data_IF_826673987318
#
_entry.id   IF_826673987318
#
_cell.length_a   1.000
_cell.length_b   1.000
_cell.length_c   1.000
_cell.angle_alpha   90.00
_cell.angle_beta   90.00
_cell.angle_gamma   90.00
#
_symmetry.space_group_name_H-M   'P 1'
#
loop_
_entity.id
_entity.type
_entity.pdbx_description
1 polymer ?
#
# COMPACT_ATOMS: atom_id res chain seq x y z
N UNK A 1 2.53 3.84 6.18
CA UNK A 1 3.63 3.70 6.81
C UNK A 1 4.06 4.78 6.07
N UNK A 2 5.76 5.15 5.75
CA UNK A 2 5.78 6.36 5.08
C UNK A 2 6.28 7.93 5.93
N UNK A 3 5.98 9.04 5.05
CA UNK A 3 5.87 10.57 5.60
C UNK A 3 4.45 11.10 5.59
N UNK A 4 4.38 11.84 6.41
CA UNK A 4 2.99 12.57 7.01
C UNK A 4 3.31 14.08 6.08
N UNK A 5 2.43 13.88 4.98
CA UNK A 5 2.32 14.89 4.23
C UNK A 5 0.76 15.71 4.37
N UNK A 6 -0.08 15.39 5.51
CA UNK A 6 -1.22 15.28 5.27
C UNK A 6 -1.78 17.21 5.38
N UNK A 7 -1.21 17.47 6.37
CA UNK A 7 -1.26 18.99 6.40
C UNK A 7 -1.31 20.07 5.84
N UNK A 8 -0.12 19.57 4.14
CA UNK A 8 -0.17 20.40 3.64
C UNK A 8 -0.39 20.71 1.85
N UNK A 9 -0.71 18.63 2.00
CA UNK A 9 -1.43 18.13 0.50
C UNK A 9 -3.05 18.00 0.85
N UNK A 10 -3.61 18.80 -0.69
CA UNK A 10 -4.73 18.30 -1.15
C UNK A 10 -5.21 17.18 -1.64
N UNK A 11 -6.22 16.32 -1.15
CA UNK A 11 -6.62 15.03 -2.13
C UNK A 11 -8.00 15.43 -2.57
N UNK A 12 -8.56 15.27 -3.49
CA UNK A 12 -9.81 15.11 -3.84
C UNK A 12 -10.47 14.56 -3.94
N UNK A 13 -11.61 13.90 -3.49
CA UNK A 13 -12.78 12.99 -3.46
C UNK A 13 -13.07 12.55 -4.78
N UNK A 14 -12.52 11.22 -4.38
CA UNK A 14 -13.22 10.65 -5.80
C UNK A 14 -14.14 9.64 -5.76
N UNK A 15 -14.94 8.44 -6.98
CA UNK A 15 -15.18 7.29 -6.36
C UNK A 15 -15.06 6.05 -7.11
N UNK A 16 -15.22 5.35 -6.80
CA UNK A 16 -14.74 3.49 -7.95
C UNK A 16 -14.91 3.86 -9.20
N UNK A 17 -15.65 4.65 -9.42
CA UNK A 17 -16.36 5.02 -11.06
C UNK A 17 -15.25 6.17 -11.66
N UNK A 18 -14.97 6.82 -10.98
CA UNK A 18 -13.73 7.90 -11.82
C UNK A 18 -12.43 6.35 -12.37
N UNK A 19 -12.11 5.80 -11.66
CA UNK A 19 -11.02 4.82 -11.83
C UNK A 19 -11.51 3.64 -13.07
N UNK A 20 -12.70 3.55 -13.34
CA UNK A 20 -13.01 2.44 -13.60
C UNK A 20 -12.36 2.40 -15.31
N UNK A 21 -12.17 1.19 -16.06
CA UNK A 21 -11.38 1.10 -16.91
C UNK A 21 -9.73 1.13 -16.79
N UNK A 22 -9.34 2.02 -15.92
CA UNK A 22 -8.00 2.47 -15.34
C UNK A 22 -7.27 0.78 -14.58
N UNK A 23 -6.02 1.12 -15.06
CA UNK A 23 -4.84 0.24 -14.35
C UNK A 23 -4.73 1.66 -13.43
N UNK A 24 -4.36 0.17 -12.08
CA UNK A 24 -4.31 1.25 -11.02
C UNK A 24 -2.89 0.28 -10.89
N UNK A 25 -1.38 0.53 -10.41
CA UNK A 25 -0.61 0.27 -9.84
C UNK A 25 -0.92 -0.61 -8.07
N UNK A 26 -0.53 -1.42 -7.53
CA UNK A 26 -0.96 -1.13 -5.91
C UNK A 26 0.04 -1.50 -4.96
N UNK A 27 0.53 -1.01 -4.30
CA UNK A 27 1.45 -1.06 -3.28
C UNK A 27 1.03 -1.85 -2.58
N UNK A 28 1.75 -3.48 -2.56
CA UNK A 28 0.98 -4.52 -2.02
C UNK A 28 1.61 -4.67 -0.68
N UNK A 29 2.49 -4.23 -0.11
CA UNK A 29 2.70 -4.41 1.13
C UNK A 29 2.18 -3.75 1.97
N UNK A 30 2.05 -2.06 1.58
CA UNK A 30 0.85 -1.27 1.91
C UNK A 30 -0.35 -1.83 2.64
N UNK A 31 -0.85 -2.23 1.43
CA UNK A 31 -1.79 -3.30 1.03
C UNK A 31 -2.43 -4.48 1.92
N UNK A 32 -1.34 -5.47 1.75
CA UNK A 32 -1.46 -6.37 3.22
C UNK A 32 -1.19 -6.02 4.12
N UNK A 33 -0.38 -5.00 5.00
CA UNK A 33 -0.44 -4.14 5.79
C UNK A 33 -2.04 -3.69 6.66
N UNK A 34 -2.68 -3.35 5.72
CA UNK A 34 -4.05 -2.57 5.96
C UNK A 34 -4.70 -3.48 6.20
N UNK A 35 -4.62 -4.59 5.47
CA UNK A 35 -5.65 -5.84 5.51
C UNK A 35 -5.40 -6.47 6.86
N UNK A 36 -4.03 -6.64 7.40
CA UNK A 36 -3.75 -7.37 8.67
C UNK A 36 -4.32 -6.17 9.93
N UNK A 37 -4.30 -4.85 9.63
CA UNK A 37 -4.50 -3.72 10.40
C UNK A 37 -6.27 -3.87 10.86
N UNK A 38 -7.30 -4.20 9.40
CA UNK A 38 -8.33 -4.00 9.24
C UNK A 38 -9.23 -5.17 9.55
N UNK A 39 -9.02 -6.25 8.98
CA UNK A 39 -9.86 -7.40 8.82
C UNK A 39 -9.30 -8.81 10.36
N UNK A 40 -10.10 -8.29 11.14
CA UNK A 40 -10.41 -8.77 12.24
C UNK A 40 -11.26 -9.44 13.08
N UNK A 41 -11.56 -10.24 14.05
CA UNK A 41 -12.51 -10.63 14.16
C UNK A 41 -13.19 -9.40 15.18
N UNK A 42 -14.39 -9.57 15.89
CA UNK A 42 -14.84 -8.17 16.80
C UNK A 42 -14.05 -7.89 18.45
N UNK A 43 -13.79 -8.86 18.52
CA UNK A 43 -12.71 -8.59 19.86
C UNK A 43 -11.38 -8.56 19.09
N UNK A 44 -10.89 -8.01 18.58
CA UNK A 44 -9.74 -7.54 17.69
C UNK A 44 -8.58 -8.28 17.62
N UNK A 45 -8.94 -9.56 17.58
CA UNK A 45 -7.84 -10.89 16.88
C UNK A 45 -8.35 -10.95 15.82
N UNK A 46 -6.76 -11.07 14.86
CA UNK A 46 -6.84 -11.15 13.45
C UNK A 46 -7.57 -12.88 13.20
N UNK A 47 -8.06 -12.69 11.74
CA UNK A 47 -8.67 -14.01 11.15
C UNK A 47 -7.40 -14.81 11.40
N UNK A 48 -7.74 -16.32 11.21
CA UNK A 48 -6.59 -17.07 11.38
C UNK A 48 -7.41 -18.24 11.07
N UNK A 49 -6.76 -19.39 10.61
CA UNK A 49 -7.03 -20.49 10.31
C UNK A 49 -7.49 -21.72 11.93
N UNK A 50 -7.16 -23.07 11.47
CA UNK A 50 -7.29 -23.57 12.52
C UNK A 50 -6.38 -24.17 13.30
N UNK A 51 -5.25 -24.18 12.43
CA UNK A 51 -3.65 -23.93 13.20
C UNK A 51 -3.23 -22.74 14.00
N UNK A 52 -3.61 -21.81 13.80
CA UNK A 52 -3.63 -20.20 14.24
C UNK A 52 -2.47 -19.30 13.41
N UNK A 53 -2.55 -20.01 12.37
CA UNK A 53 -1.72 -19.07 11.10
C UNK A 53 -2.84 -18.03 10.68
N UNK A 54 -2.67 -16.34 10.54
CA UNK A 54 -3.07 -15.49 10.43
C UNK A 54 -3.42 -15.69 8.87
N UNK A 55 -4.83 -15.35 8.75
CA UNK A 55 -5.41 -15.31 7.13
C UNK A 55 -5.94 -13.94 6.69
N UNK A 56 -5.52 -12.74 7.51
CA UNK A 56 -6.63 -11.86 7.06
C UNK A 56 -6.46 -10.96 5.96
N UNK A 57 -4.63 -10.77 5.44
CA UNK A 57 -4.09 -10.75 4.42
C UNK A 57 -4.52 -11.57 2.94
N UNK A 58 -5.12 -12.79 2.79
CA UNK A 58 -5.56 -13.45 2.04
C UNK A 58 -6.60 -13.19 1.69
N UNK A 59 -7.94 -12.96 2.87
CA UNK A 59 -9.23 -12.40 2.80
C UNK A 59 -9.15 -11.08 2.29
N UNK A 60 -8.54 -10.32 2.75
CA UNK A 60 -8.36 -9.01 2.04
C UNK A 60 -8.02 -8.97 0.46
N UNK A 61 -6.91 -9.32 0.14
CA UNK A 61 -6.45 -9.69 -1.17
C UNK A 61 -7.66 -10.14 -1.66
N UNK A 62 -8.30 -11.38 -1.84
CA UNK A 62 -9.48 -12.11 -2.44
C UNK A 62 -10.68 -11.15 -2.54
N UNK A 63 -10.91 -10.69 -1.15
CA UNK A 63 -12.68 -10.04 -1.93
C UNK A 63 -12.17 -8.25 -2.48
N UNK A 64 -11.22 -8.01 -1.34
CA UNK A 64 -10.84 -6.16 -1.88
C UNK A 64 -9.96 -6.55 -3.47
N UNK A 65 -9.36 -6.85 -4.05
CA UNK A 65 -9.02 -7.34 -5.34
C UNK A 65 -10.34 -7.49 -6.72
N UNK A 66 -11.14 -8.83 -6.10
CA UNK A 66 -12.66 -9.08 -6.54
C UNK A 66 -13.30 -7.97 -6.57
N UNK A 67 -13.53 -7.24 -5.35
CA UNK A 67 -14.37 -5.66 -5.74
C UNK A 67 -13.81 -4.59 -6.96
N UNK A 68 -12.59 -4.26 -6.83
CA UNK A 68 -12.04 -3.76 -7.40
C UNK A 68 -12.01 -4.25 -9.18
N UNK A 69 -12.22 -5.04 -9.39
CA UNK A 69 -12.27 -5.62 -10.68
C UNK A 69 -13.87 -5.36 -11.22
N UNK A 70 -14.66 -5.57 -10.17
CA UNK A 70 -15.88 -5.69 -10.25
C UNK A 70 -16.49 -4.07 -10.65
N UNK A 71 -15.93 -3.27 -10.54
CA UNK A 71 -15.85 -2.04 -10.78
C UNK A 71 -15.30 -1.22 -11.87
N UNK A 72 -14.95 -2.83 -12.18
CA UNK A 72 -13.96 -2.20 -13.60
C UNK A 72 -12.71 -1.79 -13.86
N UNK A 73 -11.66 -1.44 -12.49
CA UNK A 73 -10.61 -0.94 -12.22
C UNK A 73 -9.55 -2.21 -12.88
N UNK A 74 -8.50 -2.35 -13.10
CA UNK A 74 -7.56 -2.85 -13.35
C UNK A 74 -6.27 -3.35 -12.39
N UNK A 75 -6.04 -3.74 -11.41
CA UNK A 75 -5.37 -3.39 -10.22
C UNK A 75 -4.02 -4.64 -11.26
N UNK A 76 -2.96 -3.57 -10.33
CA UNK A 76 -1.51 -4.36 -10.58
C UNK A 76 -1.24 -4.47 -9.53
N UNK A 77 -0.43 -6.07 -8.82
CA UNK A 77 0.49 -5.47 -7.62
C UNK A 77 2.16 -5.18 -7.68
N UNK A 78 2.35 -4.38 -7.08
CA UNK A 78 3.93 -4.28 -6.84
C UNK A 78 4.20 -4.72 -5.68
N UNK A 79 5.32 -6.05 -4.86
CA UNK A 79 5.79 -6.31 -3.76
C UNK A 79 7.63 -5.51 -4.11
N UNK A 80 7.52 -5.28 -2.18
CA UNK A 80 9.21 -4.83 -1.95
C UNK A 80 10.34 -5.94 -2.69
N UNK A 81 11.35 -5.64 -3.23
CA UNK A 81 12.71 -6.13 -2.96
C UNK A 81 13.12 -6.39 -1.77
N UNK A 82 14.48 -6.10 -1.94
CA UNK A 82 15.46 -5.84 -1.06
C UNK A 82 15.79 -4.69 -0.92
N UNK A 83 15.63 -4.51 0.85
CA UNK A 83 15.26 -3.08 1.24
C UNK A 83 16.97 -2.54 1.11
N UNK A 84 16.87 -1.32 0.90
CA UNK A 84 18.07 -0.47 1.46
C UNK A 84 18.56 -0.14 2.50
N UNK A 85 20.14 -0.25 2.64
CA UNK A 85 20.46 0.05 4.16
C UNK A 85 20.00 0.88 5.24
N UNK A 86 19.36 2.26 4.23
CA UNK A 86 19.32 3.30 5.36
C UNK A 86 16.97 2.88 5.78
N UNK A 87 16.33 2.35 4.87
CA UNK A 87 15.58 1.55 5.49
C UNK A 87 15.02 0.48 6.46
N UNK A 88 16.37 -0.49 6.35
CA UNK A 88 17.37 -1.55 7.06
C UNK A 88 16.93 -0.83 8.70
N UNK A 89 17.24 0.06 8.60
CA UNK A 89 17.29 1.06 10.48
C UNK A 89 16.25 1.24 11.20
N UNK A 90 14.82 1.51 10.51
CA UNK A 90 13.70 1.61 10.17
C UNK A 90 12.83 0.74 10.32
N UNK A 91 13.24 -0.74 10.02
CA UNK A 91 12.28 -1.41 10.19
C UNK A 91 12.55 -2.38 11.34
N UNK A 92 14.12 -1.79 11.76
CA UNK A 92 14.10 -2.73 13.48
C UNK A 92 13.90 -1.81 14.29
N UNK A 93 13.52 -0.78 14.45
CA UNK A 93 12.94 0.21 14.96
C UNK A 93 11.45 0.08 15.24
N UNK A 94 10.82 -0.10 13.61
CA UNK A 94 9.37 -0.43 13.68
C UNK A 94 8.85 -1.91 14.44
N UNK A 95 10.21 -2.72 14.03
CA UNK A 95 9.82 -4.72 14.94
C UNK A 95 9.58 -4.12 16.09
N UNK A 96 10.16 -3.31 16.95
CA UNK A 96 10.87 -3.12 18.69
C UNK A 96 9.47 -2.82 18.86
N UNK A 97 8.87 -1.32 18.15
CA UNK A 97 7.72 -0.66 18.72
C UNK A 97 6.20 -2.05 18.48
N UNK A 98 6.53 -2.81 17.42
CA UNK A 98 5.00 -3.88 17.58
C UNK A 98 5.57 -5.03 18.41
N UNK A 99 6.64 -4.78 18.58
CA UNK A 99 6.89 -5.97 20.36
C UNK A 99 6.43 -5.76 21.49
N UNK A 100 6.67 -4.00 21.54
CA UNK A 100 6.17 -4.01 22.97
C UNK A 100 4.51 -3.20 22.25
N UNK A 101 3.84 -3.56 21.59
CA UNK A 101 2.72 -3.47 21.45
C UNK A 101 1.76 -4.42 21.84
N UNK A 102 2.43 -5.52 21.25
CA UNK A 102 2.30 -6.68 21.92
C UNK A 102 1.93 -7.15 23.05
N UNK A 103 3.34 -6.55 23.72
CA UNK A 103 2.86 -6.99 25.45
C UNK A 103 1.87 -6.10 26.22
N UNK A 104 1.63 -4.96 25.60
CA UNK A 104 0.55 -3.72 26.09
C UNK A 104 -1.14 -4.36 25.98
N UNK A 105 -0.90 -5.31 24.43
CA UNK A 105 -2.06 -6.06 23.80
C UNK A 105 -2.55 -7.49 25.01
N UNK A 106 -1.82 -8.05 24.80
CA UNK A 106 -1.48 -9.12 26.22
C UNK A 106 -2.09 -8.61 27.32
N UNK A 107 -1.78 -7.84 27.94
CA UNK A 107 -1.70 -6.92 29.17
C UNK A 107 -3.33 -6.62 29.12
N UNK A 108 -3.39 -5.95 28.43
CA UNK A 108 -4.82 -5.21 28.50
C UNK A 108 -6.16 -5.85 28.10
N UNK A 109 -5.44 -7.19 27.41
CA UNK A 109 -6.72 -8.62 27.28
C UNK A 109 -6.48 -9.32 28.89
N UNK A 110 -5.52 -9.37 29.43
CA UNK A 110 -5.65 -10.10 30.91
C UNK A 110 -6.33 -9.76 31.82
N UNK A 111 -6.16 -8.21 31.73
CA UNK A 111 -6.71 -7.31 32.18
C UNK A 111 -8.18 -6.47 32.22
N UNK A 112 -9.00 -7.19 31.44
CA UNK A 112 -10.41 -7.33 30.42
C UNK A 112 -10.69 -5.48 30.13
N UNK A 113 -9.27 -4.72 29.87
CA UNK A 113 -9.58 -3.55 29.29
C UNK A 113 -9.55 -3.53 28.09
N UNK A 114 -10.92 -3.99 27.31
CA UNK A 114 -11.17 -3.65 26.25
C UNK A 114 -10.74 -2.65 24.78
N UNK A 115 -11.31 -1.80 25.13
CA UNK A 115 -10.83 -0.84 24.42
C UNK A 115 -9.22 -0.42 23.92
N UNK A 116 -8.40 -0.52 24.94
CA UNK A 116 -6.71 -0.84 25.13
C UNK A 116 -6.56 -1.86 24.51
N UNK A 117 -6.82 -3.03 24.67
CA UNK A 117 -7.37 -4.10 24.13
C UNK A 117 -7.10 -3.97 22.30
N UNK A 118 -8.58 -3.50 21.63
CA UNK A 118 -8.97 -3.14 20.56
C UNK A 118 -7.81 -2.06 20.04
N UNK A 119 -7.25 -0.96 20.49
CA UNK A 119 -6.13 -0.12 20.03
C UNK A 119 -5.20 -0.93 20.26
N UNK A 120 -4.29 -1.66 20.93
CA UNK A 120 -3.03 -1.80 21.04
C UNK A 120 -2.81 -3.56 19.88
N UNK A 121 -4.06 -4.26 20.01
CA UNK A 121 -4.15 -5.23 18.60
C UNK A 121 -4.21 -4.72 17.21
N UNK A 122 -4.37 -3.13 16.78
CA UNK A 122 -4.05 -3.00 15.30
C UNK A 122 -2.35 -3.00 15.37
N UNK A 123 -1.41 -2.47 15.94
CA UNK A 123 -0.14 -1.68 16.25
C UNK A 123 0.55 -2.89 16.49
N UNK A 124 0.13 -4.52 16.03
CA UNK A 124 0.66 -5.98 16.67
C UNK A 124 0.94 -7.02 15.35
N UNK A 125 0.34 -6.20 13.81
CA UNK A 125 -0.19 -6.58 13.04
C UNK A 125 1.90 -7.13 12.03
N UNK A 126 2.29 -8.46 12.41
CA UNK A 126 3.63 -8.35 11.61
C UNK A 126 3.24 -9.04 9.85
N UNK A 127 3.88 -8.82 9.43
CA UNK A 127 3.79 -9.34 7.42
C UNK A 127 4.96 -10.37 7.87
N UNK A 128 4.72 -11.57 7.76
CA UNK A 128 5.93 -12.39 7.50
C UNK A 128 6.17 -13.13 5.86
N UNK A 129 7.50 -13.21 5.65
CA UNK A 129 8.22 -13.54 4.01
C UNK A 129 6.51 -14.39 3.47
N UNK A 130 6.52 -15.66 4.11
CA UNK A 130 5.07 -16.43 3.81
C UNK A 130 3.82 -16.29 3.35
N UNK A 131 3.67 -14.76 4.16
CA UNK A 131 2.38 -14.17 3.96
C UNK A 131 2.54 -13.58 3.20
N UNK A 132 3.61 -13.51 2.25
CA UNK A 132 3.94 -12.64 0.70
C UNK A 132 4.08 -13.05 -0.39
N UNK A 133 4.41 -14.56 0.34
CA UNK A 133 4.38 -15.59 -0.96
C UNK A 133 3.26 -16.36 -1.36
N UNK A 134 2.30 -16.42 -0.25
CA UNK A 134 1.08 -17.03 -0.16
C UNK A 134 0.48 -15.87 -0.92
N UNK A 135 0.61 -14.47 -0.31
CA UNK A 135 -0.17 -13.16 -1.28
C UNK A 135 0.07 -13.41 -2.94
N UNK A 136 1.28 -13.65 -3.23
CA UNK A 136 1.33 -13.93 -4.85
C UNK A 136 1.09 -14.97 -5.54
N UNK A 137 1.22 -16.22 -4.54
CA UNK A 137 0.43 -17.21 -5.11
C UNK A 137 -1.26 -17.27 -5.54
N UNK A 138 -2.07 -16.44 -4.46
CA UNK A 138 -3.30 -15.90 -4.27
C UNK A 138 -3.77 -15.11 -5.72
N UNK A 139 -3.03 -13.95 -5.61
CA UNK A 139 -3.26 -13.24 -6.96
C UNK A 139 -3.08 -14.12 -8.24
N UNK A 140 -1.73 -14.86 -8.43
CA UNK A 140 -1.59 -16.04 -9.16
C UNK A 140 -2.69 -16.70 -9.77
N UNK A 141 -3.41 -17.18 -8.71
CA UNK A 141 -5.05 -17.72 -8.90
C UNK A 141 -5.61 -17.50 -9.30
N UNK A 142 -5.56 -16.35 -8.90
CA UNK A 142 -6.81 -14.94 -9.11
C UNK A 142 -6.90 -14.52 -10.95
N UNK A 143 -5.37 -14.58 -11.21
CA UNK A 143 -5.16 -14.47 -12.69
C UNK A 143 -4.86 -12.51 -12.46
N UNK A 144 -4.56 -12.05 -11.37
CA UNK A 144 -4.16 -10.80 -11.13
C UNK A 144 -2.84 -10.61 -11.42
N UNK A 145 -1.82 -9.96 -11.86
CA UNK A 145 -0.76 -9.72 -12.55
C UNK A 145 -0.45 -8.76 -11.48
N UNK A 146 1.17 -9.62 -10.69
CA UNK A 146 1.78 -8.87 -9.82
C UNK A 146 3.15 -8.59 -10.16
N UNK A 147 4.29 -7.81 -9.65
CA UNK A 147 5.66 -7.91 -9.99
C UNK A 147 6.44 -7.48 -8.80
N UNK A 148 7.36 -8.08 -8.98
CA UNK A 148 8.61 -7.80 -7.53
C UNK A 148 9.65 -6.89 -8.02
N UNK A 149 9.73 -5.35 -7.50
CA UNK A 149 10.19 -4.44 -7.37
C UNK A 149 11.77 -4.79 -7.01
N UNK A 150 12.51 -4.02 -7.66
CA UNK A 150 14.51 -4.48 -6.88
C UNK A 150 14.41 -3.90 -5.43
N UNK A 151 13.71 -3.01 -5.02
CA UNK A 151 13.92 -2.14 -3.97
C UNK A 151 12.48 -2.12 -3.44
N UNK A 152 12.16 -0.82 -3.56
CA UNK A 152 10.71 0.11 -3.10
C UNK A 152 9.54 -0.54 -4.13
N UNK A 153 8.92 -0.89 -3.61
CA UNK A 153 7.24 -1.29 -4.09
C UNK A 153 6.70 0.21 -4.68
N UNK A 154 6.54 1.15 -3.83
CA UNK A 154 6.02 2.48 -4.16
C UNK A 154 6.52 3.21 -5.11
N UNK A 155 8.12 3.07 -5.36
CA UNK A 155 9.07 3.68 -6.64
C UNK A 155 9.09 2.33 -7.85
N UNK A 156 8.45 1.03 -7.65
CA UNK A 156 8.26 0.41 -8.69
C UNK A 156 6.59 0.96 -9.70
N UNK A 157 6.15 1.18 -8.54
CA UNK A 157 4.52 1.39 -9.18
C UNK A 157 4.44 2.69 -9.43
N UNK A 158 5.37 3.31 -9.30
CA UNK A 158 5.84 4.96 -10.00
C UNK A 158 5.79 4.69 -11.03
N UNK A 159 6.86 3.97 -11.36
CA UNK A 159 7.56 4.04 -12.81
C UNK A 159 7.13 3.14 -13.38
N UNK A 160 5.83 2.14 -13.19
CA UNK A 160 4.86 1.71 -14.11
C UNK A 160 4.17 3.04 -14.49
N UNK A 161 3.38 3.87 -13.64
CA UNK A 161 2.82 4.82 -14.11
C UNK A 161 3.37 6.02 -15.09
N UNK A 162 4.72 6.25 -14.84
CA UNK A 162 5.63 7.50 -15.31
C UNK A 162 5.78 6.85 -16.83
N UNK A 163 5.50 5.26 -17.31
CA UNK A 163 6.07 4.45 -18.67
C UNK A 163 4.29 4.79 -19.30
N UNK A 164 3.31 4.74 -18.42
CA UNK A 164 2.10 4.98 -18.91
C UNK A 164 1.41 3.51 -19.09
N UNK A 165 2.11 2.57 -18.19
CA UNK A 165 1.19 1.55 -18.42
C UNK A 165 -0.09 1.10 -17.02
N UNK A 166 -0.03 1.84 -16.34
CA UNK A 166 -0.89 2.14 -15.10
C UNK A 166 -1.10 3.90 -15.06
N UNK A 167 -2.63 4.30 -14.52
CA UNK A 167 -2.74 5.77 -14.43
C UNK A 167 -2.54 5.66 -12.75
N UNK A 168 -2.78 5.26 -12.37
CA UNK A 168 -2.12 5.74 -10.41
C UNK A 168 -1.65 4.71 -9.81
N UNK A 169 -0.55 5.41 -8.94
CA UNK A 169 -0.26 4.37 -7.54
C UNK A 169 -1.43 4.52 -6.66
N UNK A 170 -1.53 2.82 -6.28
CA UNK A 170 -2.34 3.24 -5.04
C UNK A 170 -1.64 2.69 -3.54
N UNK A 171 -1.60 3.91 -2.27
CA UNK A 171 -1.04 3.40 -1.61
C UNK A 171 -1.78 3.95 -0.42
N UNK A 172 -1.58 4.12 0.81
CA UNK A 172 -2.12 5.38 1.79
C UNK A 172 -1.35 5.99 1.91
N UNK A 173 0.01 5.59 2.08
CA UNK A 173 1.24 6.61 1.78
C UNK A 173 1.58 7.67 1.05
N UNK A 174 2.37 8.75 0.97
CA UNK A 174 2.75 9.39 0.82
C UNK A 174 3.59 9.78 -0.51
N UNK A 175 4.16 8.67 -0.54
CA UNK A 175 5.90 7.72 -1.03
C UNK A 175 5.83 8.27 -2.21
N UNK A 176 4.94 7.76 -3.10
CA UNK A 176 4.55 7.57 -4.73
C UNK A 176 4.97 9.01 -4.97
N UNK A 177 4.28 10.57 -4.55
CA UNK A 177 4.15 11.46 -5.06
C UNK A 177 5.72 11.92 -5.41
N UNK A 178 6.42 11.70 -3.91
CA UNK A 178 8.09 11.86 -3.80
C UNK A 178 9.09 11.37 -4.84
N UNK A 179 8.18 9.95 -5.42
CA UNK A 179 9.24 9.16 -6.59
C UNK A 179 8.94 9.87 -7.75
N UNK A 180 7.63 10.37 -7.71
CA UNK A 180 7.22 11.60 -9.16
C UNK A 180 6.06 10.92 -9.60
N UNK A 181 5.18 9.99 -8.59
CA UNK A 181 3.74 9.39 -9.60
C UNK A 181 2.71 10.91 -9.49
N UNK A 182 2.27 10.59 -10.68
CA UNK A 182 1.42 11.51 -11.34
C UNK A 182 0.21 11.57 -10.36
N UNK A 183 -0.21 10.71 -10.24
CA UNK A 183 -1.82 10.51 -9.29
C UNK A 183 -1.62 9.51 -8.26
N UNK A 184 -1.35 10.02 -6.90
CA UNK A 184 -1.94 8.81 -5.76
C UNK A 184 -3.23 8.64 -5.56
N UNK A 185 -3.79 7.32 -5.25
CA UNK A 185 -5.24 7.29 -5.06
C UNK A 185 -5.30 6.68 -3.79
N UNK A 186 -5.88 7.09 -2.89
CA UNK A 186 -5.89 6.27 -1.20
C UNK A 186 -6.81 6.41 -0.77
N UNK A 187 -6.91 4.89 -0.24
CA UNK A 187 -8.10 4.44 0.08
C UNK A 187 -8.87 3.45 -0.61
N UNK A 188 -8.13 2.93 -2.10
CA UNK A 188 -8.43 1.96 -3.01
C UNK A 188 -8.95 0.67 -2.25
N UNK A 189 -7.79 0.20 -1.26
CA UNK A 189 -8.29 -1.09 -0.81
C UNK A 189 -9.10 -1.25 0.63
N UNK A 190 -9.25 -0.07 1.36
CA UNK A 190 -9.85 -0.01 2.54
C UNK A 190 -11.40 0.08 2.30
N UNK A 191 -11.65 -0.76 3.65
CA UNK A 191 -13.31 -0.50 3.83
C UNK A 191 -13.68 0.70 5.18
N UNK A 192 -14.57 1.05 4.87
CA UNK A 192 -15.43 2.09 6.12
C UNK A 192 -15.05 3.61 5.48
N UNK A 193 -14.01 3.46 6.88
CA UNK A 193 -13.79 5.33 7.43
C UNK A 193 -12.58 5.74 6.28
N UNK A 194 -11.92 5.64 5.67
CA UNK A 194 -10.97 6.44 5.21
C UNK A 194 -11.61 6.50 3.53
N UNK A 195 -11.87 7.77 3.07
CA UNK A 195 -12.56 7.55 1.87
C UNK A 195 -11.60 7.93 0.49
N UNK A 196 -12.33 7.27 -0.38
CA UNK A 196 -11.47 7.37 -1.93
C UNK A 196 -10.87 8.62 -1.98
N UNK A 197 -9.83 8.99 -2.70
CA UNK A 197 -9.30 10.27 -2.83
C UNK A 197 -8.16 10.12 -3.56
N UNK A 198 -8.04 11.08 -4.80
CA UNK A 198 -6.80 11.10 -5.39
C UNK A 198 -6.04 12.66 -4.97
N UNK A 199 -4.98 12.27 -5.20
CA UNK A 199 -3.82 13.51 -5.03
C UNK A 199 -3.08 13.49 -6.58
N UNK A 200 -2.52 14.68 -6.99
CA UNK A 200 -2.66 14.98 -8.34
C UNK A 200 -1.09 15.60 -7.75
N UNK A 201 -0.15 15.57 -8.36
CA UNK A 201 1.01 15.58 -7.90
C UNK A 201 1.47 17.04 -8.53
N UNK A 202 1.06 17.52 -9.70
CA UNK A 202 1.41 18.33 -10.49
C UNK A 202 0.47 19.83 -9.76
N UNK A 203 -0.82 19.41 -9.57
CA UNK A 203 -1.31 20.27 -8.61
C UNK A 203 -0.61 20.90 -7.70
N UNK A 204 -0.55 19.51 -6.49
CA UNK A 204 0.10 19.60 -5.05
C UNK A 204 1.27 20.86 -5.25
N UNK A 205 2.13 20.70 -6.19
CA UNK A 205 3.29 21.05 -6.35
C UNK A 205 3.15 22.84 -6.61
N UNK A 206 2.45 23.10 -7.83
CA UNK A 206 2.01 24.38 -8.17
C UNK A 206 0.96 25.34 -6.74
N UNK A 207 0.60 24.28 -6.13
CA UNK A 207 -0.45 24.94 -4.92
C UNK A 207 0.62 25.09 -3.78
N UNK A 208 1.62 24.65 -3.51
CA UNK A 208 2.89 25.00 -2.45
C UNK A 208 3.84 25.38 -2.99
N UNK A 209 3.77 25.92 -4.50
CA UNK A 209 4.80 26.85 -5.44
C UNK A 209 6.35 25.92 -4.76
N UNK A 210 6.29 24.67 -5.24
CA UNK A 210 7.52 23.96 -4.92
C UNK A 210 7.70 23.17 -6.18
N UNK A 211 9.16 23.06 -6.70
CA UNK A 211 9.78 21.85 -7.06
C UNK A 211 9.72 20.62 -6.63
N UNK A 212 9.55 19.29 -7.00
CA UNK A 212 9.81 18.26 -6.92
C UNK A 212 10.21 17.64 -5.96
N UNK A 213 12.24 18.13 -5.66
CA UNK A 213 13.23 18.19 -5.15
C UNK A 213 12.92 18.92 -3.46
N UNK A 214 12.08 19.69 -3.63
CA UNK A 214 11.90 20.39 -2.80
C UNK A 214 10.65 19.77 -1.82
N UNK A 215 9.73 19.22 -2.15
CA UNK A 215 8.86 18.37 -1.88
C UNK A 215 9.25 16.83 -1.39
N UNK A 216 10.32 16.39 -1.81
CA UNK A 216 11.37 16.03 -1.06
C UNK A 216 12.27 16.57 0.09
N UNK A 217 12.89 17.29 -0.04
CA UNK A 217 13.23 17.88 1.24
C UNK A 217 12.54 18.34 2.45
N UNK A 218 11.22 18.90 2.03
CA UNK A 218 9.79 18.98 2.75
C UNK A 218 9.92 17.41 3.90
N UNK A 219 9.93 16.43 2.94
CA UNK A 219 9.78 14.79 3.44
C UNK A 219 10.33 14.49 4.14
N UNK A 220 11.74 14.79 3.82
CA UNK A 220 13.14 14.43 4.82
C UNK A 220 13.34 15.43 6.01
N UNK A 221 12.49 16.47 6.12
CA UNK A 221 12.93 17.18 7.20
C UNK A 221 11.43 16.96 8.32
N UNK A 222 10.52 16.55 7.69
CA UNK A 222 9.07 15.48 8.38
C UNK A 222 9.77 14.71 8.68
N UNK A 223 10.46 13.96 8.09
CA UNK A 223 10.94 12.66 8.29
C UNK A 223 10.40 11.12 7.39
N UNK A 224 11.08 10.57 6.87
CA UNK A 224 10.64 9.41 6.07
C UNK A 224 10.76 8.00 6.44
N UNK A 225 11.11 6.93 5.49
CA UNK A 225 11.28 5.55 6.27
C UNK A 225 12.86 5.40 5.79
N UNK A 226 13.56 6.24 5.37
CA UNK A 226 15.03 6.51 5.54
C UNK A 226 15.81 6.78 6.24
N UNK A 227 15.21 8.35 7.36
CA UNK A 227 15.25 9.19 8.24
C UNK A 227 14.66 9.56 9.10
N UNK A 228 15.39 9.88 10.47
CA UNK A 228 14.14 10.72 11.43
C UNK A 228 13.58 11.51 11.19
N UNK A 229 13.97 12.44 10.60
CA UNK A 229 13.50 13.73 10.40
C UNK A 229 14.32 14.59 11.20
N UNK A 230 13.85 16.04 11.54
CA UNK A 230 14.47 16.91 12.07
C UNK A 230 13.53 16.88 13.34
N UNK A 231 14.44 17.17 14.68
CA UNK A 231 13.05 16.95 15.80
C UNK A 231 12.55 18.82 15.80
N UNK A 232 11.10 18.55 15.82
CA UNK A 232 10.31 19.67 15.86
C UNK A 232 9.78 20.48 14.72
N UNK A 233 10.30 20.14 13.68
CA UNK A 233 10.07 20.21 12.36
C UNK A 233 8.69 19.44 11.90
N UNK A 234 7.36 19.53 12.04
CA UNK A 234 6.15 18.91 11.49
C UNK A 234 5.81 19.82 9.82
N UNK A 235 4.75 19.35 9.13
CA UNK A 235 4.76 19.26 7.54
C UNK A 235 5.19 20.91 7.49
N UNK A 236 4.01 21.41 8.25
CA UNK A 236 3.87 23.35 7.45
C UNK A 236 5.38 23.68 8.36
N UNK A 237 5.84 23.42 9.24
CA UNK A 237 7.52 24.02 9.86
C UNK A 237 8.48 23.45 8.69
N UNK A 238 8.41 21.84 8.35
CA UNK A 238 9.23 21.98 7.37
C UNK A 238 9.09 22.62 5.94
N UNK A 239 7.90 22.73 5.66
CA UNK A 239 7.62 23.58 4.10
C UNK A 239 7.97 25.16 4.11
N UNK A 240 7.29 25.68 5.57
CA UNK A 240 8.44 27.24 5.49
C UNK A 240 9.73 26.94 5.44
N UNK A 241 10.54 26.58 6.15
CA UNK A 241 12.08 26.13 6.61
C UNK A 241 12.42 25.98 4.48
N UNK A 242 11.58 25.04 3.78
CA UNK A 242 12.12 24.92 2.36
C UNK A 242 12.30 25.79 1.68
N UNK A 243 10.93 26.66 1.71
CA UNK A 243 10.42 27.64 0.75
C UNK A 243 11.24 28.80 1.15
N UNK A 244 11.99 29.56 2.12
CA UNK A 244 12.95 30.27 2.93
C UNK A 244 14.40 29.73 2.61
N UNK A 245 14.64 28.55 1.95
CA UNK A 245 15.86 28.12 1.93
C UNK A 245 16.55 27.90 3.13
N UNK A 246 16.30 27.71 4.13
CA UNK A 246 17.44 27.40 5.40
C UNK A 246 17.45 26.06 5.96
N UNK A 247 17.31 25.31 4.71
CA UNK A 247 17.50 23.45 4.60
C UNK A 247 19.48 23.55 4.96
N UNK A 248 20.01 24.48 4.61
CA UNK A 248 21.38 24.18 4.31
C UNK A 248 22.13 24.97 5.88
N UNK A 249 21.51 25.64 6.27
CA UNK A 249 21.68 26.14 7.76
C UNK A 249 21.38 24.81 9.03
N UNK A 250 20.22 24.08 8.63
CA UNK A 250 20.30 22.80 9.66
C UNK A 250 21.45 22.00 10.16
N UNK A 251 21.57 21.13 11.16
CA UNK A 251 22.66 20.59 11.76
C UNK A 251 21.56 19.25 11.46
N UNK A 252 21.99 18.17 10.80
CA UNK A 252 21.18 16.55 10.56
C UNK A 252 22.66 16.14 10.72
N UNK A 253 21.55 14.47 11.09
CA UNK A 253 22.49 13.51 11.88
C UNK A 253 22.31 12.70 10.55
N UNK A 254 22.02 12.82 8.96
CA UNK A 254 21.79 12.32 8.27
C UNK A 254 22.62 12.74 6.92
N UNK A 255 22.91 12.29 6.20
CA UNK A 255 23.23 12.89 4.69
C UNK A 255 21.82 13.07 3.52
N UNK A 256 21.70 14.65 3.82
CA UNK A 256 20.73 14.79 2.78
C UNK A 256 20.55 14.20 1.39
N UNK A 257 21.81 14.08 0.30
CA UNK A 257 22.35 13.85 -0.80
C UNK A 257 21.36 12.53 -0.47
N UNK A 258 22.07 12.03 0.29
CA UNK A 258 21.97 10.21 0.14
C UNK A 258 20.31 9.70 0.08
N UNK A 259 19.99 10.77 0.93
CA UNK A 259 18.12 10.40 0.47
C UNK A 259 17.46 11.01 -0.28
N UNK A 260 17.83 12.15 -0.89
CA UNK A 260 17.71 12.82 -1.75
C UNK A 260 17.32 11.88 -3.25
N UNK A 261 18.70 11.34 -3.23
CA UNK A 261 18.75 10.01 -4.20
C UNK A 261 18.50 8.59 -4.61
N UNK A 262 17.37 8.74 -3.12
CA UNK A 262 16.36 7.10 -3.15
C UNK A 262 15.12 7.84 -3.49
N UNK A 263 15.03 8.68 -3.55
CA UNK A 263 14.10 9.22 -4.25
C UNK A 263 13.59 9.65 -5.91
N UNK A 264 15.38 10.05 -6.46
CA UNK A 264 15.08 10.72 -7.47
C UNK A 264 15.85 9.76 -8.25
N UNK A 265 17.05 8.82 -7.78
CA UNK A 265 17.45 7.65 -8.94
C UNK A 265 17.24 6.17 -8.09
N UNK A 266 16.23 6.35 -7.49
CA UNK A 266 15.31 4.82 -6.93
C UNK A 266 15.72 3.55 -8.07
N UNK A 267 16.37 2.71 -7.24
CA UNK A 267 16.15 1.44 -8.02
C UNK A 267 14.97 0.68 -8.92
N UNK A 268 14.52 0.53 -9.78
CA UNK A 268 13.43 -0.12 -10.29
C UNK A 268 13.72 -0.75 -12.06
N UNK A 269 12.92 -1.61 -12.54
CA UNK A 269 12.73 -2.56 -13.98
C UNK A 269 12.04 -2.25 -14.61
N UNK A 270 12.24 -2.84 -15.96
CA UNK A 270 11.20 -2.75 -16.80
C UNK A 270 10.43 -4.16 -17.49
N UNK A 271 11.56 -4.81 -16.23
CA UNK A 271 11.11 -6.40 -16.52
C UNK A 271 9.36 -6.65 -15.86
N UNK A 272 8.91 -6.84 -16.20
CA UNK A 272 7.04 -6.74 -15.62
C UNK A 272 6.24 -7.67 -16.81
N UNK A 273 5.52 -8.18 -16.39
CA UNK A 273 4.19 -8.55 -17.38
C UNK A 273 2.87 -8.07 -16.51
N UNK A 274 2.12 -6.81 -17.39
CA UNK A 274 0.75 -6.87 -17.12
C UNK A 274 -0.01 -6.97 -17.58
N UNK A 275 -0.18 -8.51 -17.75
CA UNK A 275 -1.49 -9.50 -18.61
C UNK A 275 -2.31 -10.27 -17.56
N UNK A 276 -3.75 -10.23 -17.34
CA UNK A 276 -4.59 -10.49 -17.13
C UNK A 276 -5.01 -12.25 -16.82
N UNK A 277 -4.53 -12.69 -16.32
CA UNK A 277 -5.05 -14.04 -16.73
C UNK A 277 -6.23 -14.99 -16.43
N UNK A 278 -6.61 -15.98 -17.03
CA UNK A 278 -7.84 -16.93 -16.49
C UNK A 278 -7.71 -17.52 -15.23
N UNK A 279 -8.75 -17.19 -14.05
CA UNK A 279 -8.39 -17.45 -13.09
C UNK A 279 -8.45 -19.46 -12.71
N UNK A 280 -7.93 -19.61 -11.99
CA UNK A 280 -7.94 -21.36 -11.50
C UNK A 280 -8.44 -21.48 -10.40
N UNK A 281 -9.28 -21.46 -10.73
CA UNK A 281 -10.51 -21.78 -9.33
C UNK A 281 -9.96 -23.14 -8.29
N UNK A 282 -9.48 -23.94 -9.03
CA UNK A 282 -9.16 -24.95 -7.77
C UNK A 282 -7.52 -24.91 -7.29
N UNK A 283 -7.21 -23.70 -7.48
CA UNK A 283 -6.06 -23.63 -7.10
C UNK A 283 -6.34 -22.32 -5.81
N UNK A 284 -7.47 -21.76 -5.88
CA UNK A 284 -7.83 -20.95 -4.88
C UNK A 284 -8.26 -21.73 -3.67
N UNK A 285 -9.29 -22.70 -4.28
CA UNK A 285 -10.20 -23.76 -3.20
C UNK A 285 -9.03 -24.53 -2.79
N UNK A 286 -7.88 -24.87 -2.83
CA UNK A 286 -6.66 -25.49 -2.56
C UNK A 286 -6.07 -24.38 -1.74
N UNK A 287 -6.03 -23.43 -1.99
CA UNK A 287 -4.99 -22.45 -1.13
C UNK A 287 -5.71 -21.81 0.02
N UNK A 288 -6.85 -21.11 -0.39
CA UNK A 288 -8.08 -20.56 0.82
C UNK A 288 -9.06 -21.75 1.72
N UNK A 289 -9.36 -23.11 1.15
CA UNK A 289 -10.06 -23.42 1.73
C UNK A 289 -9.64 -24.80 2.12
N UNK A 290 -8.85 -25.58 1.59
CA UNK A 290 -7.67 -26.72 2.25
C UNK A 290 -6.80 -26.61 2.94
N UNK A 291 -5.93 -25.37 2.68
CA UNK A 291 -4.84 -25.10 3.38
C UNK A 291 -5.01 -23.92 4.80
N UNK A 292 -6.07 -23.08 4.42
CA UNK A 292 -6.37 -21.94 5.43
C UNK A 292 -8.05 -22.19 5.51
N UNK A 293 -8.83 -23.07 5.79
CA UNK A 293 -9.79 -23.37 6.20
C UNK A 293 -10.92 -22.33 5.70
N UNK A 294 -11.08 -21.46 4.87
CA UNK A 294 -12.06 -20.48 4.43
C UNK A 294 -13.10 -21.39 3.42
N UNK A 295 -14.28 -21.15 4.07
CA UNK A 295 -15.38 -21.85 3.57
C UNK A 295 -15.55 -21.44 2.11
N UNK A 296 -15.81 -23.00 1.37
CA UNK A 296 -15.39 -23.48 -0.23
C UNK A 296 -16.50 -22.61 -0.55
N UNK A 297 -17.71 -22.34 -0.40
CA UNK A 297 -18.79 -21.92 -1.54
C UNK A 297 -18.43 -20.48 -0.80
N UNK A 298 -18.09 -20.11 -0.40
CA UNK A 298 -17.87 -18.41 -0.40
C UNK A 298 -16.42 -18.38 -1.66
N UNK A 299 -15.54 -19.04 -1.12
CA UNK A 299 -14.39 -19.03 -2.22
C UNK A 299 -14.87 -19.23 -3.77
N UNK A 300 -15.60 -20.37 -3.82
CA UNK A 300 -16.17 -20.64 -5.18
C UNK A 300 -17.11 -19.26 -5.55
N UNK A 301 -17.50 -19.02 -4.89
CA UNK A 301 -18.69 -17.55 -5.52
C UNK A 301 -17.74 -16.29 -5.56
N UNK A 302 -17.04 -16.26 -4.73
CA UNK A 302 -15.77 -15.50 -4.92
C UNK A 302 -14.93 -15.53 -6.40
N UNK A 303 -14.61 -16.66 -7.29
CA UNK A 303 -14.17 -17.52 -8.25
C UNK A 303 -15.10 -17.14 -8.96
N UNK A 304 -16.46 -17.44 -9.08
CA UNK A 304 -17.38 -17.23 -10.22
C UNK A 304 -17.83 -15.69 -10.42
N UNK A 305 -17.81 -14.78 -9.46
CA UNK A 305 -18.38 -13.48 -9.26
C UNK A 305 -16.54 -12.52 -10.55
N UNK A 306 -15.18 -13.35 -10.03
CA UNK A 306 -14.72 -12.84 -10.47
C UNK A 306 -14.31 -13.01 -11.80
N UNK A 307 -14.49 -14.57 -12.47
CA UNK A 307 -14.83 -14.37 -13.87
C UNK A 307 -15.78 -13.97 -14.94
N UNK A 308 -17.18 -13.39 -14.15
CA UNK A 308 -17.75 -12.73 -14.23
C UNK A 308 -17.63 -11.16 -14.48
N UNK A 309 -16.64 -10.57 -13.81
CA UNK A 309 -16.06 -9.47 -13.81
C UNK A 309 -14.94 -9.08 -14.79
N UNK A 310 -14.10 -10.20 -15.05
CA UNK A 310 -13.14 -10.42 -16.09
C UNK A 310 -13.80 -10.32 -17.68
N UNK A 311 -15.21 -10.83 -17.63
CA UNK A 311 -15.89 -10.97 -18.82
C UNK A 311 -16.65 -9.77 -19.76
N UNK A 312 -16.84 -8.92 -18.48
CA UNK A 312 -17.62 -7.91 -18.56
C UNK A 312 -17.11 -6.82 -18.83
N UNK A 313 -15.78 -6.43 -18.11
CA UNK A 313 -14.34 -5.74 -18.72
C UNK A 313 -13.81 -5.59 -20.24
N UNK A 314 -13.76 -6.91 -20.46
CA UNK A 314 -13.48 -6.90 -21.67
C UNK A 314 -14.31 -6.71 -22.94
N UNK A 315 -15.78 -7.08 -22.41
CA UNK A 315 -16.72 -6.65 -23.79
C UNK A 315 -16.92 -5.06 -23.48
N UNK A 316 -16.85 -4.54 -22.45
CA UNK A 316 -16.71 -2.98 -22.26
C UNK A 316 -15.14 -2.50 -23.07
N UNK A 317 -14.71 -2.96 -23.02
CA UNK A 317 -13.01 -2.62 -24.30
C UNK A 317 -13.47 -2.61 -25.47
N UNK A 318 -14.21 -3.89 -25.76
CA UNK A 318 -14.58 -3.79 -27.28
C UNK A 318 -15.30 -2.74 -28.02
N UNK A 319 -16.91 -2.76 -27.26
CA UNK A 319 -17.46 -1.76 -27.84
C UNK A 319 -16.92 0.03 -27.67
N UNK A 320 -15.66 0.25 -27.37
CA UNK A 320 -15.55 1.65 -26.79
C UNK A 320 -14.97 2.02 -28.36
N UNK A 321 -14.82 0.42 -29.20
CA UNK A 321 -13.84 1.27 -30.50
C UNK A 321 -14.75 0.72 -31.49
N UNK A 322 -16.12 0.38 -31.30
CA UNK A 322 -17.41 0.43 -32.54
C UNK A 322 -18.38 1.37 -32.43
#
# INVERSE_FOLDING_TARGET
MGVNLKDIVDAKQINYADLSGKTVAVDALNSLYQFLASIRQPDGTPLMDSKGNVTSHLSGLLYRTTNLIKFGIKPVYVFDGEPSELKKKTLQKRREAKEEAQKKWEQAKSEGRIDDALKYSKRTSKLTREMGDEAKKLLTYMGVPWTQAPSEGEAQCTHIVLRGDAYAVASTDYDSPLFGAPHLVRGLTMSGKMELSQLDLEDTLKKLELTREQLIDVAILVGTDFDDGVYGLGPKKALKTVKEGGIGELQLDFNLDDIRDVFLNHPVTDEYDINYRKIDEDGLVNLLSNEHDFNIERVKRAATELSKAYRENTQQNISKWF
#
